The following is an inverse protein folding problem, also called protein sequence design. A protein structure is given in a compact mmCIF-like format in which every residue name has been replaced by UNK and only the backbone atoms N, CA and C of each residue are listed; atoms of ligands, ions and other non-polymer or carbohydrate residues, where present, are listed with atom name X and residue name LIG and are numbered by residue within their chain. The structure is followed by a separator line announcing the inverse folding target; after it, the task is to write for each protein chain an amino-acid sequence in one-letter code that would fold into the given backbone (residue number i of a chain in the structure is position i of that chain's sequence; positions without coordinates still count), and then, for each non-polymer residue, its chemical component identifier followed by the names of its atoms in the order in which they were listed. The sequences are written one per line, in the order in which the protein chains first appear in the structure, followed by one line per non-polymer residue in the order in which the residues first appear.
data_IF_184294221873
#
_entry.id   IF_184294221873
#
_cell.length_a   1.000
_cell.length_b   1.000
_cell.length_c   1.000
_cell.angle_alpha   90.00
_cell.angle_beta   90.00
_cell.angle_gamma   90.00
#
_symmetry.space_group_name_H-M   'P 1'
#
loop_
_entity.id
_entity.type
_entity.pdbx_description
1 polymer ?
#
# COMPACT_ATOMS: atom_id res chain seq x y z
N UNK A 1 30.36 8.90 -3.95
CA UNK A 1 30.30 8.56 -5.43
C UNK A 1 31.28 8.45 -6.41
N UNK A 2 32.54 9.11 -6.07
CA UNK A 2 33.89 8.79 -6.75
C UNK A 2 34.90 7.61 -6.18
N UNK A 3 34.60 7.31 -5.27
CA UNK A 3 35.34 5.76 -4.89
C UNK A 3 34.54 4.58 -5.57
N UNK A 4 33.00 4.75 -5.21
CA UNK A 4 32.23 3.88 -5.93
C UNK A 4 32.59 3.91 -7.95
N UNK A 5 32.66 5.10 -8.34
CA UNK A 5 33.09 4.91 -9.40
C UNK A 5 34.64 4.44 -9.96
N UNK A 6 35.69 4.60 -8.86
CA UNK A 6 36.54 4.23 -9.00
C UNK A 6 37.00 2.61 -9.20
N UNK A 7 36.77 2.00 -7.80
CA UNK A 7 36.61 0.49 -7.38
C UNK A 7 35.58 -0.19 -7.56
N UNK A 8 33.90 0.09 -7.87
CA UNK A 8 33.49 -0.80 -8.60
C UNK A 8 33.17 -1.16 -9.69
N UNK A 9 32.57 -2.25 -9.91
CA UNK A 9 32.36 -2.86 -11.17
C UNK A 9 31.07 -3.99 -11.30
N UNK A 10 30.30 -3.56 -12.18
CA UNK A 10 28.77 -3.94 -12.51
C UNK A 10 28.42 -4.75 -13.92
N UNK A 11 27.76 -5.46 -13.78
CA UNK A 11 27.12 -6.32 -15.13
C UNK A 11 26.25 -5.16 -15.98
N UNK A 12 27.09 -4.54 -17.11
CA UNK A 12 26.16 -3.42 -17.84
C UNK A 12 25.08 -4.66 -18.48
N UNK A 13 24.20 -3.63 -18.71
CA UNK A 13 22.76 -4.38 -19.50
C UNK A 13 22.94 -4.89 -20.60
N UNK A 14 24.15 -4.93 -21.31
CA UNK A 14 24.45 -6.01 -22.64
C UNK A 14 25.04 -7.34 -21.99
N UNK A 15 25.40 -7.43 -20.89
CA UNK A 15 25.73 -8.30 -19.42
C UNK A 15 26.99 -9.03 -19.52
N UNK A 16 28.09 -7.67 -19.56
CA UNK A 16 29.66 -7.43 -19.75
C UNK A 16 29.91 -6.58 -18.21
N UNK A 17 31.14 -7.02 -17.62
CA UNK A 17 31.54 -6.64 -16.54
C UNK A 17 31.68 -4.83 -17.03
N UNK A 18 31.62 -3.78 -16.50
CA UNK A 18 32.18 -2.36 -16.95
C UNK A 18 31.76 -1.38 -15.17
N UNK A 19 32.70 -0.67 -15.28
CA UNK A 19 32.86 0.08 -14.44
C UNK A 19 31.51 0.62 -14.05
N UNK A 20 31.20 0.94 -12.62
CA UNK A 20 29.66 2.05 -11.96
C UNK A 20 29.73 2.78 -12.19
N UNK A 21 29.54 3.79 -13.26
CA UNK A 21 29.27 4.77 -13.55
C UNK A 21 27.80 5.61 -12.83
N UNK A 22 28.10 6.29 -12.45
CA UNK A 22 26.53 7.45 -11.79
C UNK A 22 25.78 7.46 -12.64
N UNK A 23 24.38 7.42 -12.72
CA UNK A 23 23.32 7.79 -13.54
C UNK A 23 22.55 9.16 -13.40
N UNK A 24 21.78 9.64 -14.00
CA UNK A 24 21.17 11.05 -13.00
C UNK A 24 20.18 10.51 -12.29
N UNK A 25 19.88 9.49 -12.03
CA UNK A 25 18.93 9.16 -10.71
C UNK A 25 19.45 8.95 -9.36
N UNK A 26 20.95 8.11 -9.73
CA UNK A 26 21.77 8.26 -8.88
C UNK A 26 22.41 9.20 -8.32
N UNK A 27 22.40 10.18 -9.13
CA UNK A 27 23.39 11.45 -8.34
C UNK A 27 22.14 12.54 -8.09
N UNK A 28 21.21 12.27 -8.82
CA UNK A 28 19.97 13.18 -7.94
C UNK A 28 19.78 12.74 -6.50
N UNK A 29 20.11 11.51 -6.44
CA UNK A 29 19.59 10.71 -5.02
C UNK A 29 20.65 11.44 -4.26
N UNK A 30 21.84 11.42 -4.04
CA UNK A 30 23.39 11.35 -3.24
C UNK A 30 23.42 12.70 -3.19
N UNK A 31 23.14 14.12 -4.13
CA UNK A 31 23.05 15.24 -3.99
C UNK A 31 21.85 15.67 -3.00
N UNK A 32 20.72 14.78 -2.82
CA UNK A 32 19.33 15.74 -1.99
C UNK A 32 19.54 14.22 -0.75
N UNK A 33 20.01 13.13 -0.42
CA UNK A 33 19.42 12.19 0.73
C UNK A 33 19.95 12.99 1.61
N UNK A 34 19.55 12.10 3.18
CA UNK A 34 19.32 12.45 4.05
C UNK A 34 19.97 11.35 4.52
N UNK A 35 19.81 10.83 6.25
CA UNK A 35 20.13 10.09 7.11
C UNK A 35 18.62 8.87 6.87
N UNK A 36 17.47 9.38 6.49
CA UNK A 36 16.40 8.61 6.20
C UNK A 36 15.69 9.39 5.12
N UNK A 37 15.98 8.39 4.04
CA UNK A 37 15.27 8.38 2.84
C UNK A 37 14.09 7.40 2.30
N UNK A 38 12.89 8.10 1.36
CA UNK A 38 12.53 7.19 1.03
C UNK A 38 12.18 7.57 -0.66
N UNK A 39 12.42 6.72 -1.59
CA UNK A 39 12.34 6.70 -3.01
C UNK A 39 11.09 6.03 -3.76
N UNK A 40 10.44 6.86 -4.68
CA UNK A 40 9.38 6.55 -5.28
C UNK A 40 9.67 6.77 -7.02
N UNK A 41 9.81 5.42 -7.34
CA UNK A 41 10.83 5.83 -8.67
C UNK A 41 10.20 5.01 -9.62
N UNK A 42 10.10 4.89 -10.81
CA UNK A 42 9.82 4.66 -12.12
C UNK A 42 10.61 2.93 -12.32
N UNK A 43 10.70 1.97 -12.74
CA UNK A 43 10.92 0.76 -13.10
C UNK A 43 12.63 1.09 -13.59
N UNK A 44 13.37 0.01 -13.48
CA UNK A 44 14.72 -0.48 -13.69
C UNK A 44 15.87 0.87 -13.69
N UNK A 45 15.80 2.23 -12.52
CA UNK A 45 16.22 3.30 -12.56
C UNK A 45 17.79 3.28 -11.84
N UNK A 46 18.35 1.79 -11.49
CA UNK A 46 19.38 1.63 -10.81
C UNK A 46 20.18 2.18 -9.83
N UNK A 47 18.69 2.18 -9.22
CA UNK A 47 18.82 2.83 -7.80
C UNK A 47 19.34 1.71 -6.46
N UNK A 48 18.88 0.18 -6.56
CA UNK A 48 19.39 -0.67 -6.14
C UNK A 48 20.78 -1.18 -5.96
N UNK A 49 21.16 -1.00 -7.18
CA UNK A 49 22.42 -1.30 -7.48
C UNK A 49 23.27 -0.58 -6.99
N UNK A 50 22.60 1.06 -7.10
CA UNK A 50 23.48 2.36 -6.12
C UNK A 50 23.86 2.17 -4.50
N UNK A 51 22.68 1.96 -3.98
CA UNK A 51 22.48 1.68 -2.78
C UNK A 51 23.14 0.80 -2.08
N UNK A 52 23.11 -0.93 -2.86
CA UNK A 52 23.96 -1.95 -2.18
C UNK A 52 25.54 -1.38 -2.71
N UNK A 53 25.82 -0.50 -3.79
CA UNK A 53 27.41 0.13 -3.70
C UNK A 53 27.82 1.00 -2.73
N UNK A 54 26.59 1.49 -2.36
CA UNK A 54 26.90 2.80 -1.48
C UNK A 54 27.11 2.05 -0.22
N UNK A 55 26.07 1.30 0.53
CA UNK A 55 26.12 0.16 1.87
C UNK A 55 27.40 -0.60 1.57
N UNK A 56 27.59 -1.06 0.50
CA UNK A 56 29.33 -1.98 0.78
C UNK A 56 30.53 -0.99 0.29
N UNK A 57 30.59 0.10 0.20
CA UNK A 57 31.81 1.13 0.53
C UNK A 57 31.45 1.02 1.89
N UNK A 58 30.27 1.64 2.41
CA UNK A 58 30.86 2.01 4.07
C UNK A 58 31.35 0.84 4.86
N UNK A 59 30.62 -0.11 4.21
CA UNK A 59 30.34 -1.62 5.18
C UNK A 59 32.15 -1.52 5.20
N UNK A 60 33.09 -1.88 3.92
CA UNK A 60 34.36 -1.88 3.97
C UNK A 60 35.26 -1.02 4.72
N UNK A 61 34.57 0.24 4.60
CA UNK A 61 35.42 1.93 5.17
C UNK A 61 35.19 1.95 6.98
N UNK A 62 34.01 1.60 7.37
CA UNK A 62 33.98 1.67 8.48
C UNK A 62 33.63 0.97 9.15
N UNK A 63 34.73 0.38 10.05
CA UNK A 63 34.33 -1.07 10.98
C UNK A 63 33.75 -0.81 12.26
N UNK A 64 33.25 -2.33 12.63
CA UNK A 64 32.06 -2.52 13.18
C UNK A 64 30.43 -1.90 12.31
N UNK A 65 30.71 -1.89 11.40
CA UNK A 65 29.14 -1.70 10.55
C UNK A 65 28.41 -2.79 10.15
N UNK A 66 27.53 -2.93 10.44
CA UNK A 66 26.76 -4.45 9.67
C UNK A 66 25.57 -3.34 9.06
N UNK A 67 25.53 -3.71 7.69
CA UNK A 67 24.38 -3.78 6.69
C UNK A 67 23.44 -5.06 6.53
N UNK A 68 22.61 -4.26 6.67
CA UNK A 68 21.27 -5.31 5.72
C UNK A 68 20.24 -5.06 5.05
N UNK A 69 20.68 -5.66 3.82
CA UNK A 69 19.22 -5.50 2.55
C UNK A 69 18.32 -5.94 3.01
N UNK A 70 17.07 -5.48 2.47
CA UNK A 70 15.96 -6.42 2.68
C UNK A 70 15.29 -6.34 1.54
N UNK A 71 14.56 -7.77 0.75
CA UNK A 71 14.17 -7.69 -0.70
C UNK A 71 13.05 -8.22 -0.24
N UNK A 72 11.51 -8.40 -1.72
CA UNK A 72 10.63 -8.84 -1.54
C UNK A 72 10.38 -9.98 -1.70
N UNK A 73 11.54 -10.51 -2.22
CA UNK A 73 11.38 -12.26 -2.55
C UNK A 73 12.98 -12.91 -2.03
N UNK A 74 12.57 -14.41 -1.51
CA UNK A 74 14.25 -14.70 -1.85
C UNK A 74 14.94 -14.66 -3.06
N UNK A 75 14.82 -14.89 -3.85
CA UNK A 75 15.23 -14.74 -5.42
C UNK A 75 15.98 -13.51 -5.85
N UNK A 76 15.00 -11.91 -5.48
CA UNK A 76 15.31 -10.88 -5.25
C UNK A 76 16.30 -10.17 -4.69
N UNK A 77 16.21 -11.41 -3.00
CA UNK A 77 17.40 -11.02 -2.42
C UNK A 77 18.62 -11.43 -2.85
N UNK A 78 18.59 -12.80 -3.49
CA UNK A 78 20.05 -13.32 -4.28
C UNK A 78 20.58 -12.48 -5.32
N UNK A 79 19.67 -11.90 -6.30
CA UNK A 79 19.91 -11.02 -7.09
C UNK A 79 20.71 -9.76 -6.73
N UNK A 80 20.08 -8.95 -5.65
CA UNK A 80 20.75 -8.06 -4.97
C UNK A 80 22.03 -8.38 -4.68
N UNK A 81 22.16 -9.85 -3.81
CA UNK A 81 23.67 -10.18 -3.30
C UNK A 81 24.69 -10.63 -4.63
N UNK A 82 24.85 -11.17 -5.48
CA UNK A 82 24.92 -11.41 -6.95
C UNK A 82 25.16 -9.99 -7.02
N UNK A 83 25.01 -8.56 -6.97
CA UNK A 83 25.71 -7.60 -7.16
C UNK A 83 26.78 -7.37 -6.51
N UNK A 84 26.23 -7.73 -5.02
CA UNK A 84 27.78 -7.15 -3.61
C UNK A 84 28.23 -8.29 -4.07
N UNK A 85 28.03 -9.52 -4.45
CA UNK A 85 29.76 -9.77 -4.72
C UNK A 85 30.16 -10.00 -5.79
N UNK A 86 30.12 -9.35 -6.91
CA UNK A 86 30.47 -9.05 -7.86
C UNK A 86 31.13 -7.58 -7.27
N UNK A 87 31.42 -6.76 -6.43
CA UNK A 87 31.52 -5.80 -6.00
C UNK A 87 32.68 -6.36 -5.42
N UNK A 88 32.79 -7.27 -3.98
CA UNK A 88 33.77 -8.03 -3.84
C UNK A 88 35.10 -9.09 -4.80
N UNK A 89 34.41 -9.37 -5.67
CA UNK A 89 35.32 -10.41 -6.63
C UNK A 89 35.88 -9.60 -7.61
N UNK A 90 35.71 -8.41 -7.62
CA UNK A 90 36.29 -7.62 -8.35
C UNK A 90 37.38 -6.24 -7.93
N UNK A 91 37.51 -6.49 -6.48
CA UNK A 91 38.59 -5.49 -5.77
C UNK A 91 39.83 -5.74 -6.13
N UNK A 92 40.45 -4.94 -5.83
CA UNK A 92 41.86 -5.25 -6.00
C UNK A 92 42.85 -5.98 -4.90
N UNK A 93 43.51 -7.02 -5.56
CA UNK A 93 43.75 -8.27 -4.83
C UNK A 93 44.43 -8.01 -3.22
N UNK A 94 45.10 -6.68 -3.28
CA UNK A 94 45.57 -6.30 -2.27
C UNK A 94 44.74 -5.96 -1.09
N UNK A 95 43.53 -5.73 -1.74
CA UNK A 95 42.29 -5.35 -0.57
C UNK A 95 41.79 -6.43 0.06
N UNK A 96 41.47 -7.41 -0.83
CA UNK A 96 40.82 -8.57 -1.11
C UNK A 96 41.96 -9.50 -0.26
N UNK A 97 43.08 -9.67 0.23
CA UNK A 97 43.56 -10.56 0.35
C UNK A 97 44.14 -9.55 2.03
N UNK A 98 43.55 -8.63 1.98
CA UNK A 98 44.10 -7.66 3.32
C UNK A 98 43.47 -7.72 3.89
N UNK A 99 42.94 -6.44 4.52
CA UNK A 99 42.04 -5.87 5.22
C UNK A 99 40.40 -6.08 5.24
N UNK A 100 40.16 -6.48 3.86
CA UNK A 100 38.85 -7.05 3.30
C UNK A 100 38.64 -8.49 3.13
N UNK A 101 40.24 -9.20 3.58
CA UNK A 101 39.85 -10.82 3.50
C UNK A 101 38.57 -11.34 4.67
N UNK A 102 37.76 -11.95 3.86
CA UNK A 102 36.66 -12.45 4.09
C UNK A 102 36.52 -14.06 4.93
N UNK A 103 36.10 -13.56 6.08
CA UNK A 103 36.09 -14.74 7.49
C UNK A 103 35.30 -15.74 6.43
N UNK A 104 33.78 -15.33 6.06
CA UNK A 104 32.24 -16.25 5.74
C UNK A 104 32.40 -15.04 4.38
N UNK A 105 31.75 -16.13 3.62
CA UNK A 105 31.31 -15.38 2.23
C UNK A 105 30.57 -16.31 1.78
N UNK A 106 28.68 -16.88 1.69
CA UNK A 106 28.00 -17.10 1.44
C UNK A 106 26.97 -16.32 0.57
N UNK A 107 25.92 -16.98 0.37
CA UNK A 107 24.37 -16.96 -0.34
C UNK A 107 23.91 -15.74 0.07
N UNK A 108 23.90 -15.45 1.61
CA UNK A 108 23.17 -14.12 2.37
C UNK A 108 24.04 -13.33 3.33
N UNK A 109 25.30 -13.51 3.32
CA UNK A 109 26.52 -12.42 4.38
C UNK A 109 27.82 -12.63 3.37
N UNK A 110 28.43 -11.69 4.17
CA UNK A 110 29.65 -11.49 3.32
C UNK A 110 30.24 -11.05 5.03
N UNK A 111 31.48 -11.40 5.83
CA UNK A 111 31.74 -10.93 6.85
C UNK A 111 33.21 -10.46 6.33
N UNK A 112 33.71 -9.28 7.48
CA UNK A 112 34.80 -8.83 6.88
C UNK A 112 35.49 -8.82 8.36
N UNK A 113 35.87 -9.75 8.87
CA UNK A 113 37.04 -10.09 10.45
C UNK A 113 37.52 -9.05 10.73
N UNK A 114 38.40 -8.73 10.14
CA UNK A 114 39.39 -7.79 10.26
C UNK A 114 38.52 -6.13 10.58
N UNK A 115 37.79 -6.05 9.53
CA UNK A 115 36.91 -4.69 9.93
C UNK A 115 35.82 -5.03 11.19
N UNK A 116 35.48 -6.19 11.71
CA UNK A 116 34.83 -6.26 12.67
C UNK A 116 33.32 -5.82 11.70
N UNK A 117 32.75 -6.53 10.78
CA UNK A 117 31.86 -5.89 9.46
C UNK A 117 31.41 -6.28 8.97
N UNK A 118 30.35 -6.29 8.42
CA UNK A 118 29.06 -7.53 7.68
C UNK A 118 28.35 -6.90 7.03
N UNK A 119 27.74 -7.58 5.76
CA UNK A 119 26.92 -7.50 4.67
C UNK A 119 25.66 -8.60 4.30
N UNK A 120 24.45 -8.01 4.83
CA UNK A 120 23.50 -9.46 4.99
C UNK A 120 22.70 -8.65 3.75
N UNK A 121 22.19 -9.82 3.11
CA UNK A 121 21.11 -9.84 2.51
C UNK A 121 19.81 -10.79 2.68
N UNK A 122 18.38 -10.62 2.72
CA UNK A 122 17.39 -11.23 3.43
C UNK A 122 16.17 -11.49 2.52
N UNK A 123 15.17 -12.34 2.86
CA UNK A 123 14.01 -11.73 2.40
C UNK A 123 12.65 -10.86 3.46
N UNK A 124 12.19 -10.78 3.18
CA UNK A 124 11.13 -9.70 3.72
C UNK A 124 10.19 -10.81 4.40
N UNK A 125 9.86 -12.12 3.49
CA UNK A 125 9.05 -13.40 3.72
C UNK A 125 9.65 -14.08 5.11
N UNK A 126 10.79 -13.32 5.64
CA UNK A 126 11.37 -13.77 6.79
C UNK A 126 11.08 -13.29 8.29
N UNK A 127 10.04 -13.25 8.62
CA UNK A 127 9.31 -12.47 10.27
C UNK A 127 10.70 -11.86 10.89
N UNK A 128 11.62 -12.58 11.36
CA UNK A 128 12.43 -12.31 12.31
C UNK A 128 14.03 -11.77 11.23
N UNK A 129 13.91 -11.38 10.21
CA UNK A 129 14.69 -10.46 9.75
C UNK A 129 15.33 -9.16 10.51
N UNK A 130 16.27 -8.81 10.95
CA UNK A 130 16.95 -8.08 11.88
C UNK A 130 16.76 -8.15 13.34
N UNK A 131 15.87 -9.18 13.72
CA UNK A 131 15.90 -9.30 15.27
C UNK A 131 17.38 -9.44 15.57
N UNK A 132 17.58 -9.21 16.77
CA UNK A 132 18.97 -9.44 17.22
C UNK A 132 19.91 -8.75 17.05
N UNK A 133 20.10 -7.95 15.94
CA UNK A 133 20.51 -7.24 15.22
C UNK A 133 20.62 -5.84 16.21
N UNK A 134 22.55 -5.03 15.60
CA UNK A 134 21.93 -3.67 15.44
C UNK A 134 22.32 -2.97 14.14
N UNK A 135 21.90 -2.94 13.39
CA UNK A 135 21.94 -2.04 11.79
C UNK A 135 22.50 -1.25 11.85
N UNK A 136 23.59 -0.32 11.41
CA UNK A 136 23.86 0.93 10.61
C UNK A 136 23.40 0.97 9.17
N UNK A 137 23.27 0.12 8.62
CA UNK A 137 22.95 0.49 7.25
C UNK A 137 21.52 -0.23 6.63
N UNK A 138 20.43 0.32 6.82
CA UNK A 138 19.46 -0.33 6.65
C UNK A 138 18.90 -0.03 4.88
N UNK A 139 18.84 -1.11 4.06
CA UNK A 139 18.10 -0.75 2.99
C UNK A 139 16.89 -1.84 2.82
N UNK A 140 15.41 -1.20 2.13
CA UNK A 140 14.30 -1.72 2.59
C UNK A 140 13.54 -2.08 0.47
N UNK A 141 14.20 -2.71 -0.36
CA UNK A 141 14.13 -2.67 -1.68
C UNK A 141 12.42 -3.73 -1.87
N UNK A 142 11.83 -3.28 -2.97
CA UNK A 142 10.70 -2.43 -3.35
C UNK A 142 9.21 -3.58 -2.24
N UNK A 143 9.46 -2.22 -1.12
CA UNK A 143 8.72 -1.92 -0.01
C UNK A 143 7.34 -2.17 -0.08
N UNK A 144 6.71 -1.63 -1.40
CA UNK A 144 5.25 -1.71 -2.17
C UNK A 144 4.91 -3.51 -2.22
N UNK A 145 6.09 -4.48 -2.37
CA UNK A 145 5.58 -5.26 -2.95
C UNK A 145 5.73 -6.41 -1.64
N UNK A 146 6.11 -5.94 -0.51
CA UNK A 146 6.59 -7.53 0.68
C UNK A 146 5.15 -7.54 1.10
N UNK A 147 5.71 -9.67 1.22
CA UNK A 147 4.52 -9.79 1.41
C UNK A 147 4.06 -9.81 3.41
N UNK A 148 2.79 -10.20 3.58
CA UNK A 148 1.92 -10.41 4.96
C UNK A 148 1.90 -8.74 5.73
N UNK A 149 1.96 -8.52 6.60
CA UNK A 149 2.46 -7.12 7.19
C UNK A 149 3.66 -6.76 7.48
N UNK A 150 3.63 -5.93 5.99
CA UNK A 150 4.80 -4.83 5.78
C UNK A 150 5.05 -4.10 6.79
N UNK A 151 4.08 -3.52 7.62
CA UNK A 151 4.28 -2.46 8.42
C UNK A 151 4.94 -2.86 10.05
N UNK A 152 4.62 -3.93 10.01
CA UNK A 152 4.83 -4.87 11.37
C UNK A 152 6.78 -5.23 10.93
N UNK A 153 6.67 -6.07 9.94
CA UNK A 153 8.40 -6.30 9.41
C UNK A 153 9.10 -4.55 9.51
N UNK A 154 8.45 -3.85 8.93
CA UNK A 154 9.08 -2.33 8.48
C UNK A 154 9.68 -2.04 10.33
N UNK A 155 8.76 -1.80 11.25
CA UNK A 155 8.60 -1.94 12.46
C UNK A 155 9.70 -2.65 13.52
N UNK A 156 9.68 -3.67 13.15
CA UNK A 156 10.79 -4.36 13.82
C UNK A 156 13.07 -4.15 13.15
N UNK A 157 12.49 -3.95 11.99
CA UNK A 157 13.72 -3.45 11.12
C UNK A 157 13.98 -2.39 12.02
N UNK A 158 12.81 -1.32 12.12
CA UNK A 158 13.55 0.56 12.42
C UNK A 158 13.93 0.01 13.82
N UNK A 159 13.77 -0.75 14.85
CA UNK A 159 13.76 -1.06 16.02
C UNK A 159 15.37 -1.52 16.35
N UNK A 160 15.57 -2.26 15.17
CA UNK A 160 16.90 -3.25 15.28
C UNK A 160 18.16 -1.82 14.73
N UNK A 161 17.70 -0.93 14.17
CA UNK A 161 18.96 0.15 13.67
C UNK A 161 19.70 1.09 14.98
N UNK A 162 20.49 1.10 14.17
CA UNK A 162 21.54 1.53 15.57
C UNK A 162 21.16 3.05 15.75
N UNK A 163 21.66 4.17 16.47
CA UNK A 163 21.46 5.29 16.74
C UNK A 163 22.30 5.89 15.45
N UNK A 164 21.75 7.07 14.83
CA UNK A 164 22.52 7.19 13.66
C UNK A 164 22.58 6.24 12.47
N UNK A 165 22.04 5.53 12.14
CA UNK A 165 21.80 4.54 11.11
C UNK A 165 21.45 5.04 9.89
N UNK A 166 21.47 4.55 8.66
CA UNK A 166 21.04 4.94 7.82
C UNK A 166 19.94 3.87 6.85
N UNK A 167 18.55 4.98 6.67
CA UNK A 167 17.83 4.31 5.90
C UNK A 167 17.54 4.43 4.75
N UNK A 168 17.45 3.56 4.28
CA UNK A 168 16.56 3.40 2.40
C UNK A 168 15.72 2.76 2.23
N UNK A 169 14.57 3.44 2.36
CA UNK A 169 12.69 2.99 1.91
C UNK A 169 13.15 2.91 -0.12
N UNK A 170 12.83 1.82 -0.55
CA UNK A 170 12.75 2.04 -2.11
C UNK A 170 11.45 1.62 -2.79
N UNK A 171 10.91 1.93 -4.24
CA UNK A 171 9.71 1.44 -4.37
C UNK A 171 9.19 1.56 -5.62
N UNK A 172 9.12 1.00 -6.58
CA UNK A 172 7.75 1.17 -7.55
C UNK A 172 6.62 1.64 -6.85
N UNK A 173 5.61 2.14 -7.19
CA UNK A 173 4.29 2.70 -6.79
C UNK A 173 3.62 0.86 -7.04
N UNK A 174 2.28 0.72 -5.80
CA UNK A 174 1.96 -0.45 -6.22
C UNK A 174 0.47 0.16 -5.40
N UNK A 175 -0.67 0.79 -6.11
CA UNK A 175 -1.70 1.02 -5.68
C UNK A 175 -1.81 2.22 -4.30
N UNK A 176 -3.10 2.61 -4.23
CA UNK A 176 -3.43 3.62 -3.11
C UNK A 176 -3.57 2.36 -2.00
N UNK A 177 -2.25 2.21 -1.37
CA UNK A 177 -2.59 1.66 0.26
C UNK A 177 -1.47 1.16 0.33
N UNK A 178 -1.28 0.01 1.60
CA UNK A 178 -0.20 -0.68 2.09
C UNK A 178 1.08 0.12 2.90
N UNK A 179 1.80 -0.53 3.18
CA UNK A 179 2.92 -0.25 3.81
C UNK A 179 3.89 0.88 3.16
N UNK A 180 4.43 0.91 2.36
CA UNK A 180 4.76 1.74 1.15
C UNK A 180 4.14 3.26 1.08
N UNK A 181 2.81 3.37 0.42
CA UNK A 181 1.95 4.39 0.37
C UNK A 181 1.61 5.05 1.55
N UNK A 182 1.58 4.38 2.75
CA UNK A 182 1.36 5.24 4.16
C UNK A 182 3.12 6.02 4.84
N UNK A 183 3.78 5.31 4.62
CA UNK A 183 5.57 5.93 4.21
C UNK A 183 5.49 7.05 3.69
N UNK A 184 5.08 7.02 2.39
CA UNK A 184 5.59 7.88 1.39
C UNK A 184 4.50 9.18 2.15
N UNK A 185 3.37 9.09 2.30
CA UNK A 185 2.35 10.11 2.65
C UNK A 185 2.69 10.72 4.15
N UNK A 186 3.74 10.47 4.64
CA UNK A 186 3.66 10.20 6.37
C UNK A 186 5.35 10.90 6.44
N UNK A 187 5.80 11.16 5.19
CA UNK A 187 7.59 11.47 4.83
C UNK A 187 7.62 12.51 5.71
N UNK A 188 7.05 13.36 5.36
CA UNK A 188 7.05 14.91 5.71
C UNK A 188 7.25 15.15 7.35
N UNK A 189 6.16 14.02 8.25
CA UNK A 189 6.42 14.28 9.26
C UNK A 189 7.14 13.15 10.19
N UNK A 190 7.97 12.09 9.73
CA UNK A 190 9.13 11.36 9.97
C UNK A 190 10.48 11.81 9.78
N UNK A 191 10.80 13.15 9.15
CA UNK A 191 11.75 13.30 8.81
C UNK A 191 12.76 12.27 7.63
N UNK A 192 12.00 12.18 6.78
CA UNK A 192 12.64 10.94 5.79
C UNK A 192 11.98 12.21 4.64
N UNK A 193 13.46 12.29 4.09
CA UNK A 193 13.67 12.55 2.63
C UNK A 193 13.32 12.05 1.87
N UNK A 194 12.05 12.34 0.96
CA UNK A 194 11.80 12.11 -0.69
C UNK A 194 12.29 12.70 -1.68
N UNK A 195 12.27 10.83 -2.34
CA UNK A 195 13.23 11.33 -3.65
C UNK A 195 12.36 10.58 -4.52
N UNK A 196 11.38 11.27 -5.68
CA UNK A 196 10.52 10.74 -6.64
C UNK A 196 11.35 11.14 -8.23
N UNK A 197 11.48 9.74 -8.86
CA UNK A 197 12.19 9.58 -9.93
C UNK A 197 11.48 9.36 -11.04
N UNK A 198 10.80 10.18 -12.04
CA UNK A 198 9.79 9.88 -13.39
C UNK A 198 10.59 9.34 -14.21
N UNK A 199 10.02 8.29 -15.29
CA UNK A 199 10.61 7.33 -15.74
C UNK A 199 11.71 8.24 -16.71
N UNK A 200 11.55 9.54 -16.96
CA UNK A 200 12.47 10.11 -18.06
C UNK A 200 13.30 10.53 -17.61
N UNK A 201 14.02 10.25 -16.49
CA UNK A 201 15.49 10.32 -16.10
C UNK A 201 16.15 9.36 -16.39
N UNK A 202 15.56 8.49 -16.84
CA UNK A 202 16.51 7.74 -17.21
C UNK A 202 16.87 7.22 -18.59
N UNK A 203 17.79 8.49 -18.92
CA UNK A 203 18.33 8.37 -20.45
C UNK A 203 18.11 7.52 -21.54
N UNK A 204 18.11 6.26 -21.49
CA UNK A 204 17.63 5.28 -22.15
C UNK A 204 16.10 5.17 -22.52
N UNK A 205 15.11 5.81 -21.95
CA UNK A 205 14.14 5.56 -22.17
C UNK A 205 13.70 6.87 -22.99
N UNK A 206 14.15 6.46 -24.69
CA UNK A 206 13.68 7.22 -25.56
C UNK A 206 13.67 6.04 -26.61
N UNK A 207 12.77 6.63 -27.73
CA UNK A 207 12.28 5.48 -29.18
C UNK A 207 12.72 6.76 -29.92
N UNK A 208 12.26 6.09 -31.57
CA UNK A 208 12.77 7.09 -32.28
C UNK A 208 11.57 7.98 -32.41
N UNK A 209 11.76 9.41 -32.56
CA UNK A 209 10.98 10.65 -32.41
C UNK A 209 9.87 10.71 -33.00
N UNK A 210 8.64 11.24 -32.31
CA UNK A 210 7.61 11.73 -32.90
C UNK A 210 7.35 12.13 -33.85
N UNK A 211 6.77 12.10 -34.60
CA UNK A 211 6.04 13.86 -35.34
C UNK A 211 5.63 14.40 -34.56
N UNK A 212 5.93 15.53 -34.55
CA UNK A 212 5.17 16.84 -33.53
C UNK A 212 4.11 17.56 -33.94
N UNK A 213 3.61 17.07 -35.52
CA UNK A 213 2.46 17.53 -35.84
C UNK A 213 1.57 16.52 -35.22
N UNK A 214 1.77 15.47 -34.85
CA UNK A 214 0.88 14.43 -34.20
C UNK A 214 0.81 14.78 -32.64
N UNK A 215 1.27 15.74 -32.40
CA UNK A 215 1.29 15.42 -30.50
C UNK A 215 -0.05 16.12 -29.94
N UNK A 216 -0.54 15.81 -28.70
CA UNK A 216 -1.52 16.18 -28.01
C UNK A 216 -1.39 16.82 -27.26
N UNK A 217 -2.61 17.79 -27.05
CA UNK A 217 -2.09 18.72 -25.47
C UNK A 217 -1.70 18.50 -24.61
N UNK A 218 -2.28 17.13 -24.11
CA UNK A 218 -1.65 16.70 -22.61
C UNK A 218 0.12 16.47 -23.07
N UNK A 219 0.73 16.03 -24.37
CA UNK A 219 1.97 15.73 -24.60
C UNK A 219 2.73 17.33 -24.58
N UNK A 220 2.15 17.92 -25.24
CA UNK A 220 2.80 19.13 -25.37
C UNK A 220 3.30 19.82 -24.02
N UNK A 221 1.50 19.69 -23.11
CA UNK A 221 2.19 19.88 -21.88
C UNK A 221 3.23 19.38 -20.75
N UNK A 222 3.37 18.08 -21.12
CA UNK A 222 4.31 17.70 -20.79
C UNK A 222 5.94 17.71 -21.10
N UNK A 223 5.58 18.04 -22.54
CA UNK A 223 7.15 18.51 -23.08
C UNK A 223 7.64 19.87 -22.77
N UNK A 224 6.44 20.61 -22.31
CA UNK A 224 6.40 22.37 -21.81
C UNK A 224 6.96 22.00 -20.21
N UNK A 225 6.63 21.56 -19.42
CA UNK A 225 6.89 21.09 -18.26
C UNK A 225 8.33 20.20 -17.78
N UNK A 226 8.50 19.18 -18.84
CA UNK A 226 9.57 18.57 -18.07
C UNK A 226 10.85 18.45 -18.91
N UNK A 227 10.53 19.64 -20.04
CA UNK A 227 11.30 19.42 -21.08
C UNK A 227 11.80 18.40 -21.66
N UNK A 228 11.05 17.15 -22.31
CA UNK A 228 10.79 15.89 -22.89
C UNK A 228 11.33 16.32 -24.37
N UNK A 229 12.11 15.70 -24.64
CA UNK A 229 12.08 15.26 -26.06
C UNK A 229 11.22 14.32 -27.00
N UNK A 230 10.68 14.62 -28.07
CA UNK A 230 10.20 13.94 -28.78
C UNK A 230 10.29 12.29 -29.02
N UNK A 231 11.68 12.12 -28.97
CA UNK A 231 12.28 10.60 -28.80
C UNK A 231 11.56 9.86 -27.56
N UNK A 232 11.08 10.70 -26.27
CA UNK A 232 10.78 10.18 -24.83
C UNK A 232 9.15 10.30 -25.29
N UNK A 233 8.76 11.11 -25.85
CA UNK A 233 7.45 11.06 -26.25
C UNK A 233 6.68 9.41 -26.85
N UNK A 234 7.48 9.17 -28.07
CA UNK A 234 7.65 8.27 -28.61
C UNK A 234 7.56 6.85 -28.13
N UNK A 235 8.70 6.68 -26.68
CA UNK A 235 8.64 5.72 -25.97
C UNK A 235 7.51 5.78 -24.86
N UNK A 236 6.64 7.27 -24.82
CA UNK A 236 5.90 6.84 -23.57
C UNK A 236 4.35 6.46 -24.44
N UNK A 237 4.55 6.74 -25.12
CA UNK A 237 3.32 6.06 -26.49
C UNK A 237 3.30 4.63 -26.31
N UNK A 238 4.78 4.14 -26.93
CA UNK A 238 5.14 2.61 -26.65
C UNK A 238 4.47 1.82 -25.26
N UNK A 239 4.96 2.85 -24.13
CA UNK A 239 4.87 1.97 -22.66
C UNK A 239 3.47 1.98 -22.29
N UNK A 240 2.57 2.96 -23.30
CA UNK A 240 1.11 3.14 -22.87
C UNK A 240 0.67 1.76 -23.49
N UNK A 241 1.20 1.60 -24.73
CA UNK A 241 0.27 0.47 -25.15
C UNK A 241 0.71 -0.88 -24.81
N UNK A 242 2.02 -0.87 -24.34
CA UNK A 242 2.38 -2.14 -23.94
C UNK A 242 2.00 -2.27 -22.21
N UNK A 243 2.03 -1.79 -21.50
CA UNK A 243 1.47 -1.82 -19.76
C UNK A 243 0.46 -1.51 -19.93
N UNK A 244 -0.62 -0.68 -20.51
CA UNK A 244 -2.04 -0.16 -20.38
C UNK A 244 -2.09 0.38 -19.15
N UNK A 245 -3.03 -0.05 -18.42
CA UNK A 245 -3.58 0.56 -16.86
C UNK A 245 -2.20 0.46 -16.22
N UNK A 246 -1.33 -0.30 -15.72
CA UNK A 246 -0.22 -0.41 -15.31
C UNK A 246 0.93 0.25 -15.67
N UNK A 247 1.06 1.07 -16.75
CA UNK A 247 1.77 2.01 -17.09
C UNK A 247 2.54 3.13 -16.58
N UNK A 248 0.96 3.46 -15.34
CA UNK A 248 1.52 4.43 -14.17
C UNK A 248 2.16 4.38 -13.19
N UNK A 249 1.91 2.74 -12.55
CA UNK A 249 2.71 1.99 -11.92
C UNK A 249 4.39 2.04 -12.12
N UNK A 250 4.61 1.06 -13.29
CA UNK A 250 5.39 0.73 -14.01
C UNK A 250 6.75 1.90 -14.02
N UNK A 251 5.93 3.30 -14.75
CA UNK A 251 6.78 4.13 -15.37
C UNK A 251 6.11 5.47 -14.85
N UNK A 252 6.48 5.96 -13.19
CA UNK A 252 5.46 7.17 -12.79
C UNK A 252 6.13 8.08 -13.60
N UNK A 253 4.70 8.91 -13.57
CA UNK A 253 4.85 10.29 -14.23
C UNK A 253 4.90 11.60 -13.39
N UNK A 254 3.91 11.46 -12.33
CA UNK A 254 3.54 12.13 -11.03
C UNK A 254 3.54 11.51 -9.74
N UNK A 255 3.85 11.63 -8.82
CA UNK A 255 3.66 11.64 -7.14
C UNK A 255 2.82 11.30 -6.86
N UNK A 256 1.69 11.61 -6.80
CA UNK A 256 -0.06 11.11 -6.47
C UNK A 256 -0.50 10.06 -7.25
N UNK A 257 -0.47 10.68 -9.00
CA UNK A 257 -1.31 9.45 -10.00
C UNK A 257 -0.83 8.34 -9.97
N UNK A 258 0.80 7.92 -9.97
CA UNK A 258 1.15 6.56 -10.44
C UNK A 258 0.67 5.81 -9.12
N UNK A 259 0.43 5.89 -7.85
CA UNK A 259 -0.29 5.29 -6.94
C UNK A 259 -1.96 4.93 -7.74
N UNK A 260 -2.78 5.97 -8.19
CA UNK A 260 -3.92 5.64 -8.47
C UNK A 260 -3.93 4.09 -9.61
N UNK A 261 -3.11 4.05 -10.57
CA UNK A 261 -3.26 3.49 -11.52
C UNK A 261 -2.97 1.47 -11.77
N UNK A 262 -2.84 1.18 -10.51
CA UNK A 262 -2.77 -0.30 -10.18
C UNK A 262 -4.08 -1.16 -10.30
N UNK A 263 -4.76 -1.69 -11.35
CA UNK A 263 -5.69 -2.17 -11.62
C UNK A 263 -7.06 -1.49 -11.74
N UNK A 264 -8.13 -2.60 -12.68
CA UNK A 264 -9.32 -1.39 -13.01
C UNK A 264 -9.84 -1.16 -11.88
N UNK A 265 -9.96 0.46 -11.37
CA UNK A 265 -10.46 0.39 -9.89
C UNK A 265 -12.11 -0.02 -10.23
N UNK A 266 -12.57 -0.41 -9.29
CA UNK A 266 -14.55 -0.62 -9.29
C UNK A 266 -15.19 0.54 -9.94
N UNK A 267 -14.50 1.72 -8.31
CA UNK A 267 -15.12 2.70 -8.26
C UNK A 267 -14.31 3.75 -9.27
N UNK A 268 -15.31 5.24 -9.52
CA UNK A 268 -14.48 5.90 -10.47
C UNK A 268 -13.69 6.93 -9.16
N UNK A 269 -12.26 6.92 -9.55
CA UNK A 269 -11.54 6.96 -8.79
C UNK A 269 -11.78 9.17 -8.48
N UNK A 270 -11.93 9.31 -9.75
CA UNK A 270 -12.72 11.21 -9.80
C UNK A 270 -13.47 11.59 -8.74
N UNK A 271 -14.46 10.51 -8.21
CA UNK A 271 -15.44 11.00 -7.35
C UNK A 271 -15.02 10.34 -6.00
N UNK A 272 -14.48 9.85 -5.85
CA UNK A 272 -13.49 9.51 -4.53
C UNK A 272 -12.87 10.42 -4.20
N UNK A 273 -11.56 10.62 -5.49
CA UNK A 273 -10.77 11.53 -4.57
C UNK A 273 -11.39 13.05 -4.14
N UNK A 274 -12.87 13.48 -5.21
CA UNK A 274 -13.26 14.56 -4.95
C UNK A 274 -14.12 14.84 -3.47
N UNK A 275 -14.69 13.92 -3.22
CA UNK A 275 -15.21 13.60 -1.97
C UNK A 275 -14.09 13.17 -0.63
N UNK A 276 -12.95 13.00 -0.45
CA UNK A 276 -12.18 12.50 0.27
C UNK A 276 -11.62 14.11 0.60
N UNK A 277 -11.53 15.25 -0.45
CA UNK A 277 -10.84 16.28 -0.10
C UNK A 277 -11.77 17.33 0.65
N UNK A 278 -13.21 16.31 0.54
CA UNK A 278 -14.17 17.74 1.22
C UNK A 278 -14.84 16.54 2.89
N UNK A 279 -14.57 15.73 2.93
CA UNK A 279 -15.25 14.85 3.93
C UNK A 279 -14.38 15.18 5.12
N UNK A 280 -15.49 15.75 5.92
CA UNK A 280 -15.69 16.07 7.23
C UNK A 280 -14.50 14.95 8.25
N UNK A 281 -14.52 15.82 9.26
CA UNK A 281 -13.19 15.22 10.38
C UNK A 281 -15.25 14.82 11.52
N UNK A 282 -14.58 13.35 12.05
CA UNK A 282 -15.88 13.13 12.71
C UNK A 282 -16.06 13.71 13.99
N UNK A 283 -17.35 14.46 14.37
CA UNK A 283 -17.66 15.04 15.92
C UNK A 283 -16.94 14.46 17.10
N UNK A 284 -17.19 12.60 17.06
CA UNK A 284 -16.74 12.12 18.25
C UNK A 284 -16.12 10.89 17.45
N UNK A 285 -14.99 10.53 18.36
CA UNK A 285 -13.88 9.12 18.10
C UNK A 285 -14.07 8.25 19.57
N UNK A 286 -14.46 7.10 19.55
CA UNK A 286 -14.55 6.08 20.89
C UNK A 286 -13.85 4.78 20.59
N UNK A 287 -13.52 4.29 21.48
CA UNK A 287 -13.03 2.83 21.37
C UNK A 287 -11.51 3.27 20.56
N UNK A 288 -10.47 4.38 20.98
CA UNK A 288 -9.39 4.80 20.76
C UNK A 288 -8.98 4.82 19.20
N UNK A 289 -10.28 5.08 18.27
CA UNK A 289 -10.72 5.98 17.49
C UNK A 289 -11.10 4.92 16.16
N UNK A 290 -11.69 3.93 16.59
CA UNK A 290 -11.89 2.38 15.82
C UNK A 290 -13.65 2.57 16.07
N UNK A 291 -14.38 3.37 16.65
CA UNK A 291 -15.50 4.05 16.12
C UNK A 291 -15.41 5.35 16.01
N UNK A 292 -15.88 6.00 14.47
CA UNK A 292 -16.01 7.35 14.20
C UNK A 292 -17.37 7.82 14.25
N UNK A 293 -17.71 9.00 14.12
CA UNK A 293 -19.37 9.28 14.36
C UNK A 293 -19.30 10.98 13.93
N UNK A 294 -20.22 10.88 12.99
CA UNK A 294 -20.48 12.67 12.07
C UNK A 294 -21.88 13.08 12.37
N UNK A 295 -22.68 11.78 12.63
CA UNK A 295 -24.15 12.72 12.69
C UNK A 295 -24.60 11.34 14.14
N UNK A 296 -24.87 12.11 15.64
CA UNK A 296 -24.93 11.60 16.21
C UNK A 296 -26.44 11.34 16.27
N UNK A 297 -27.49 9.99 16.82
CA UNK A 297 -28.63 10.04 16.71
C UNK A 297 -29.53 10.82 16.88
N UNK A 298 -30.59 11.00 16.10
CA UNK A 298 -32.22 12.31 16.22
C UNK A 298 -32.94 11.81 16.74
N UNK A 299 -33.87 11.87 17.26
CA UNK A 299 -34.76 11.68 18.04
C UNK A 299 -36.49 11.55 16.90
N UNK A 300 -36.36 10.32 16.62
CA UNK A 300 -37.76 10.23 16.02
C UNK A 300 -36.91 9.93 14.37
N UNK A 301 -35.58 9.88 14.06
CA UNK A 301 -35.47 9.54 12.64
C UNK A 301 -35.17 7.42 13.02
N UNK A 302 -34.97 6.83 11.81
CA UNK A 302 -34.43 5.59 11.65
C UNK A 302 -33.43 5.18 11.07
N UNK A 303 -32.69 4.34 11.48
CA UNK A 303 -31.72 3.91 10.92
C UNK A 303 -31.34 2.41 10.82
N UNK A 304 -29.93 2.04 9.90
CA UNK A 304 -29.83 0.40 9.29
C UNK A 304 -28.09 0.72 10.34
N UNK A 305 -27.82 0.01 11.07
CA UNK A 305 -26.63 -0.60 11.30
C UNK A 305 -26.45 -1.79 10.57
N UNK A 306 -25.10 -1.98 9.43
CA UNK A 306 -24.91 -2.95 8.85
C UNK A 306 -23.40 -3.44 9.19
N UNK A 307 -23.05 -4.92 8.86
CA UNK A 307 -22.26 -5.08 9.81
C UNK A 307 -21.47 -6.16 8.89
N UNK A 308 -20.05 -6.32 8.93
CA UNK A 308 -19.68 -7.18 8.23
C UNK A 308 -18.46 -7.93 8.88
N UNK A 309 -19.05 -9.32 9.89
CA UNK A 309 -17.84 -9.87 10.91
C UNK A 309 -16.81 -10.29 10.45
N UNK A 310 -15.93 -10.39 10.53
CA UNK A 310 -14.51 -11.32 10.67
C UNK A 310 -14.12 -12.20 12.01
N UNK A 311 -13.20 -12.97 11.84
CA UNK A 311 -13.10 -13.73 12.49
C UNK A 311 -12.23 -13.45 14.10
N UNK A 312 -11.60 -12.25 14.23
CA UNK A 312 -11.51 -11.20 15.40
C UNK A 312 -10.38 -11.87 15.79
N UNK A 313 -9.53 -12.30 15.45
CA UNK A 313 -7.93 -12.50 15.36
C UNK A 313 -7.20 -11.28 15.23
N UNK A 314 -6.05 -11.01 15.91
CA UNK A 314 -5.33 -10.12 15.64
C UNK A 314 -4.62 -9.81 14.26
N UNK A 315 -4.38 -10.78 13.91
CA UNK A 315 -3.83 -11.17 12.58
C UNK A 315 -4.74 -11.17 11.44
N UNK A 316 -5.93 -10.69 11.17
CA UNK A 316 -6.90 -11.51 10.33
C UNK A 316 -7.23 -9.86 9.90
N UNK A 317 -8.87 -10.25 9.22
CA UNK A 317 -9.43 -9.24 9.10
C UNK A 317 -10.54 -8.41 9.84
N UNK A 318 -10.50 -7.36 9.96
CA UNK A 318 -11.05 -6.84 10.93
C UNK A 318 -12.62 -7.06 10.78
N UNK A 319 -13.73 -6.70 12.00
CA UNK A 319 -14.97 -6.66 11.77
C UNK A 319 -15.51 -5.01 11.18
N UNK A 320 -16.33 -5.45 10.42
CA UNK A 320 -16.87 -3.46 10.21
C UNK A 320 -17.87 -3.16 10.41
N UNK A 321 -18.36 -1.83 10.86
CA UNK A 321 -20.16 -1.67 10.75
C UNK A 321 -20.26 0.15 10.19
N UNK A 322 -21.52 -0.43 9.46
CA UNK A 322 -21.85 1.22 9.21
C UNK A 322 -23.27 1.60 9.72
N UNK A 323 -23.22 2.67 10.14
CA UNK A 323 -24.44 3.16 10.57
C UNK A 323 -25.41 4.30 9.50
N UNK A 324 -26.33 3.78 9.01
CA UNK A 324 -26.97 4.95 7.72
C UNK A 324 -28.54 5.89 7.92
N UNK A 325 -28.91 6.43 7.99
CA UNK A 325 -30.00 7.18 8.23
C UNK A 325 -30.85 6.35 7.05
N UNK A 326 -32.10 6.18 7.57
CA UNK A 326 -33.09 5.24 6.39
C UNK A 326 -33.16 5.95 5.62
N UNK A 327 -33.63 7.91 5.75
CA UNK A 327 -34.14 8.55 5.16
C UNK A 327 -33.41 8.80 3.50
N UNK A 328 -32.20 9.88 4.10
CA UNK A 328 -31.02 10.60 2.85
C UNK A 328 -30.14 9.63 2.50
N UNK A 329 -30.05 8.32 3.32
CA UNK A 329 -28.91 7.32 3.02
C UNK A 329 -27.56 7.64 3.78
N UNK A 330 -27.27 9.08 4.42
CA UNK A 330 -25.99 9.26 4.77
C UNK A 330 -25.31 8.67 5.77
N UNK A 331 -24.19 8.33 6.10
CA UNK A 331 -23.72 7.50 6.90
C UNK A 331 -23.39 8.41 8.27
N UNK A 332 -23.56 7.96 9.01
CA UNK A 332 -23.59 8.24 10.36
C UNK A 332 -22.73 8.15 11.24
N UNK A 333 -22.05 6.77 11.61
CA UNK A 333 -21.14 6.48 12.07
C UNK A 333 -20.69 4.99 11.18
N UNK A 334 -19.28 5.00 11.76
CA UNK A 334 -18.26 3.85 11.34
C UNK A 334 -17.48 3.46 12.55
N UNK A 335 -17.30 1.60 12.25
CA UNK A 335 -16.60 1.51 13.56
C UNK A 335 -16.25 0.30 12.46
N UNK A 336 -14.87 -0.11 12.75
CA UNK A 336 -13.74 -1.22 12.14
C UNK A 336 -12.58 -1.33 13.54
N UNK A 337 -12.29 -2.81 13.65
CA UNK A 337 -12.13 -3.08 14.54
C UNK A 337 -11.83 -4.58 14.81
N UNK A 338 -10.72 -5.23 15.73
CA UNK A 338 -10.66 -6.63 15.87
C UNK A 338 -11.54 -6.86 17.19
N UNK A 339 -12.81 -7.81 17.49
CA UNK A 339 -13.76 -8.19 18.04
C UNK A 339 -13.77 -9.89 18.15
N UNK A 340 -14.00 -10.61 19.27
CA UNK A 340 -14.38 -11.65 18.85
C UNK A 340 -16.05 -11.77 18.99
N UNK A 341 -16.32 -12.91 18.58
CA UNK A 341 -18.04 -13.08 17.99
C UNK A 341 -19.28 -12.35 19.40
N UNK A 342 -18.80 -12.43 20.36
CA UNK A 342 -19.81 -11.88 21.44
C UNK A 342 -19.75 -11.10 22.05
N UNK A 343 -18.28 -10.45 21.83
CA UNK A 343 -18.36 -8.89 21.54
C UNK A 343 -18.97 -8.21 20.62
N UNK A 344 -18.86 -8.36 19.61
CA UNK A 344 -19.31 -7.76 18.87
C UNK A 344 -20.60 -7.68 18.65
N UNK A 345 -21.35 -8.72 18.54
CA UNK A 345 -22.71 -8.47 19.04
C UNK A 345 -22.93 -7.87 20.37
N UNK A 346 -22.71 -7.67 20.98
CA UNK A 346 -22.89 -6.72 22.04
C UNK A 346 -22.65 -5.36 21.37
N UNK A 347 -21.48 -5.14 20.80
CA UNK A 347 -21.17 -4.00 20.41
C UNK A 347 -22.13 -3.19 19.73
N UNK A 348 -22.10 -4.20 18.23
CA UNK A 348 -23.35 -3.51 17.43
C UNK A 348 -24.67 -3.73 17.53
N UNK A 349 -25.07 -4.16 18.62
CA UNK A 349 -26.45 -4.27 19.47
C UNK A 349 -26.61 -2.99 20.43
N UNK A 350 -25.42 -2.32 20.78
CA UNK A 350 -26.06 -1.37 21.65
C UNK A 350 -25.66 -0.26 20.65
N UNK A 351 -24.96 0.17 19.52
CA UNK A 351 -24.76 0.80 18.85
C UNK A 351 -26.35 1.02 17.81
N UNK A 352 -27.12 0.07 17.92
CA UNK A 352 -28.56 -0.50 17.09
C UNK A 352 -29.50 0.40 17.90
N UNK A 353 -29.26 0.26 19.48
CA UNK A 353 -30.31 0.74 20.34
C UNK A 353 -29.74 2.44 20.60
N UNK A 354 -28.54 2.82 20.19
CA UNK A 354 -28.09 3.94 20.68
C UNK A 354 -28.78 5.02 19.22
N UNK A 355 -29.33 3.93 18.16
CA UNK A 355 -29.22 4.69 16.98
C UNK A 355 -30.71 4.73 16.40
N UNK A 356 -31.77 4.37 18.29
CA UNK A 356 -33.60 4.88 18.06
C UNK A 356 -33.81 3.42 17.79
N UNK A 357 -33.22 2.18 18.19
CA UNK A 357 -33.58 0.68 17.97
C UNK A 357 -33.24 0.81 16.44
N UNK A 358 -32.16 0.55 15.88
CA UNK A 358 -31.81 0.67 14.67
C UNK A 358 -31.89 -0.88 13.72
N UNK A 359 -32.73 -0.71 12.33
CA UNK A 359 -32.54 -2.22 12.09
C UNK A 359 -30.98 -2.59 11.81
N UNK A 360 -30.59 -3.94 12.35
CA UNK A 360 -29.87 -4.62 12.52
C UNK A 360 -29.45 -5.26 11.60
N UNK A 361 -28.29 -5.29 10.14
CA UNK A 361 -28.44 -6.70 8.99
C UNK A 361 -26.83 -6.72 8.85
N UNK A 362 -26.67 -7.89 9.72
CA UNK A 362 -25.43 -9.01 10.22
C UNK A 362 -25.16 -9.56 8.75
N UNK A 363 -23.74 -9.39 7.52
CA UNK A 363 -23.92 -10.18 6.62
C UNK A 363 -23.39 -11.62 7.33
N UNK A 364 -24.70 -12.74 7.01
CA UNK A 364 -24.60 -13.93 7.45
C UNK A 364 -23.25 -14.86 6.73
N UNK A 365 -22.13 -14.80 6.32
CA UNK A 365 -21.78 -16.00 5.46
C UNK A 365 -19.99 -15.73 6.70
N UNK A 366 -19.81 -16.75 6.75
CA UNK A 366 -18.52 -17.31 7.24
C UNK A 366 -18.84 -17.11 9.05
N UNK A 367 -18.39 -16.30 9.65
CA UNK A 367 -18.21 -15.68 11.00
C UNK A 367 -19.83 -15.13 11.14
N UNK A 368 -20.32 -14.66 10.30
CA UNK A 368 -21.56 -13.72 10.79
C UNK A 368 -22.96 -14.59 11.70
N UNK A 369 -22.88 -15.96 10.98
CA UNK A 369 -23.65 -16.24 11.52
C UNK A 369 -24.09 -17.07 12.75
N UNK A 370 -22.51 -17.01 13.54
CA UNK A 370 -22.37 -16.92 15.13
C UNK A 370 -22.82 -15.86 15.28
N UNK A 371 -22.21 -14.80 14.96
CA UNK A 371 -22.87 -12.98 15.37
C UNK A 371 -24.27 -13.02 15.22
N UNK A 372 -25.16 -13.83 14.50
CA UNK A 372 -26.89 -13.78 14.29
C UNK A 372 -27.39 -14.39 15.63
N UNK A 373 -26.35 -15.74 16.19
CA UNK A 373 -27.20 -16.35 16.87
C UNK A 373 -27.11 -15.92 18.27
N UNK A 374 -25.68 -15.12 18.40
CA UNK A 374 -25.39 -14.16 19.51
C UNK A 374 -26.14 -12.94 20.09
N UNK A 375 -26.64 -12.48 18.66
CA UNK A 375 -27.63 -11.29 18.43
C UNK A 375 -29.07 -11.79 19.27
N UNK A 376 -29.35 -13.02 18.57
CA UNK A 376 -30.83 -13.51 18.80
C UNK A 376 -30.31 -13.84 20.68
N UNK A 377 -29.60 -14.89 21.09
CA UNK A 377 -30.03 -15.53 22.19
C UNK A 377 -29.30 -14.38 23.47
N UNK A 378 -27.70 -13.94 23.34
CA UNK A 378 -27.03 -13.35 24.22
C UNK A 378 -27.91 -11.76 24.17
N UNK A 379 -28.22 -11.16 23.21
CA UNK A 379 -28.41 -9.74 23.67
C UNK A 379 -30.08 -9.08 23.32
N UNK A 380 -30.76 -10.53 22.44
CA UNK A 380 -32.13 -11.00 22.69
C UNK A 380 -32.86 -9.95 21.69
N UNK A 381 -31.92 -8.99 20.44
CA UNK A 381 -32.34 -8.00 20.23
C UNK A 381 -33.12 -8.26 18.61
N UNK A 382 -34.41 -7.54 18.69
CA UNK A 382 -35.51 -8.32 17.74
C UNK A 382 -35.79 -7.52 16.37
N UNK A 383 -34.80 -6.32 16.17
CA UNK A 383 -34.81 -5.73 15.10
C UNK A 383 -34.13 -5.62 14.02
N UNK A 384 -34.09 -7.27 13.67
CA UNK A 384 -32.86 -7.79 12.94
C UNK A 384 -33.62 -8.26 11.37
N UNK A 385 -32.65 -7.52 10.44
CA UNK A 385 -32.91 -7.66 9.38
C UNK A 385 -33.02 -9.06 8.44
N UNK A 386 -34.22 -9.64 7.59
CA UNK A 386 -33.93 -11.00 7.25
C UNK A 386 -34.04 -10.65 5.84
N UNK A 387 -33.74 -11.64 4.79
CA UNK A 387 -33.76 -11.92 3.52
C UNK A 387 -33.73 -13.31 3.31
N UNK A 388 -35.24 -13.81 2.76
CA UNK A 388 -35.48 -15.04 1.94
C UNK A 388 -36.39 -15.76 3.30
N UNK A 389 -36.72 -14.91 4.35
CA UNK A 389 -37.10 -15.94 5.53
C UNK A 389 -35.90 -16.01 6.59
N UNK A 390 -34.81 -15.87 6.26
CA UNK A 390 -33.68 -16.19 7.32
C UNK A 390 -33.11 -14.47 7.73
N UNK A 391 -32.69 -14.65 9.12
CA UNK A 391 -32.00 -13.90 9.12
C UNK A 391 -30.49 -13.51 9.25
N UNK A 392 -30.33 -11.92 9.00
CA UNK A 392 -29.07 -11.30 8.31
C UNK A 392 -28.65 -11.19 6.68
N UNK A 393 -27.98 -10.56 6.33
CA UNK A 393 -27.77 -10.73 4.47
C UNK A 393 -26.62 -11.96 4.57
N UNK A 394 -27.54 -12.29 3.02
CA UNK A 394 -26.56 -13.28 2.60
C UNK A 394 -25.48 -12.96 0.89
N UNK A 395 -24.64 -12.72 1.47
CA UNK A 395 -23.66 -12.64 -0.18
C UNK A 395 -23.33 -13.85 -0.97
N UNK A 396 -23.77 -13.31 -1.79
CA UNK A 396 -23.46 -14.84 -2.90
C UNK A 396 -22.81 -14.07 -4.20
N UNK A 397 -22.10 -15.15 -5.00
CA UNK A 397 -21.93 -14.67 -6.07
C UNK A 397 -22.97 -13.81 -7.62
N UNK A 398 -24.12 -13.79 -7.19
CA UNK A 398 -25.17 -13.14 -7.70
C UNK A 398 -24.96 -11.77 -7.03
N UNK A 399 -25.73 -11.90 -6.12
CA UNK A 399 -25.27 -10.60 -5.16
C UNK A 399 -24.50 -9.55 -4.70
N UNK A 400 -23.47 -10.16 -4.58
CA UNK A 400 -22.00 -9.31 -4.67
C UNK A 400 -22.25 -8.24 -5.33
N UNK A 401 -21.90 -8.58 -6.89
CA UNK A 401 -22.16 -7.72 -7.85
C UNK A 401 -22.74 -6.44 -7.95
N UNK A 402 -24.43 -6.77 -7.45
CA UNK A 402 -25.36 -5.73 -7.91
C UNK A 402 -25.16 -5.04 -6.32
N UNK A 403 -24.94 -5.30 -5.14
CA UNK A 403 -24.52 -4.52 -3.92
C UNK A 403 -23.94 -3.76 -4.27
N UNK A 404 -22.37 -4.09 -4.66
CA UNK A 404 -21.18 -3.30 -5.23
C UNK A 404 -21.58 -1.90 -6.34
N UNK A 405 -22.30 -2.39 -7.31
CA UNK A 405 -22.75 -1.64 -8.84
C UNK A 405 -23.49 -0.46 -7.76
N UNK A 406 -24.51 -0.99 -7.19
CA UNK A 406 -25.30 0.13 -6.02
C UNK A 406 -24.47 0.88 -5.32
N UNK A 407 -23.38 1.03 -5.01
CA UNK A 407 -22.35 1.60 -3.89
C UNK A 407 -21.62 2.69 -5.31
N UNK A 408 -21.16 1.94 -6.15
CA UNK A 408 -20.59 2.56 -7.20
C UNK A 408 -21.27 3.41 -7.64
N UNK A 409 -22.88 3.11 -8.54
CA UNK A 409 -23.33 4.45 -8.84
C UNK A 409 -23.89 5.19 -7.27
N UNK A 410 -24.56 5.09 -6.13
CA UNK A 410 -23.66 6.35 -5.44
C UNK A 410 -22.69 7.02 -4.71
N UNK A 411 -21.69 6.83 -5.18
CA UNK A 411 -20.29 7.40 -4.89
C UNK A 411 -20.24 8.38 -5.58
N UNK A 412 -21.01 8.08 -6.69
CA UNK A 412 -20.99 8.94 -8.65
C UNK A 412 -22.28 10.19 -7.89
N UNK A 413 -23.31 9.31 -7.75
CA UNK A 413 -24.40 10.00 -8.13
C UNK A 413 -24.96 11.14 -6.41
N UNK A 414 -24.19 10.83 -5.61
CA UNK A 414 -24.39 11.08 -4.17
C UNK A 414 -23.31 11.04 -3.27
N UNK A 415 -22.28 11.50 -3.58
CA UNK A 415 -21.18 11.26 -2.59
C UNK A 415 -20.96 12.19 -1.43
N UNK A 416 -21.70 13.31 -0.86
CA UNK A 416 -22.08 13.37 0.33
C UNK A 416 -22.60 12.47 1.36
N UNK A 417 -23.51 11.43 0.93
CA UNK A 417 -23.46 10.37 1.64
C UNK A 417 -22.35 10.40 2.22
N UNK A 418 -21.54 10.05 1.79
CA UNK A 418 -19.96 9.10 2.60
C UNK A 418 -19.44 9.71 3.79
N UNK A 419 -19.35 9.86 4.57
CA UNK A 419 -18.59 10.41 5.97
C UNK A 419 -17.07 9.78 5.95
N UNK A 420 -16.36 9.12 5.96
CA UNK A 420 -15.65 8.01 6.14
C UNK A 420 -14.59 8.14 5.14
N UNK A 421 -13.61 9.04 5.57
CA UNK A 421 -11.86 9.11 4.99
C UNK A 421 -11.16 7.98 5.19
N UNK A 422 -11.63 6.86 5.68
CA UNK A 422 -11.04 5.29 5.79
C UNK A 422 -12.32 4.62 4.91
N UNK A 423 -13.19 4.66 4.85
CA UNK A 423 -13.94 3.77 3.73
C UNK A 423 -13.86 4.37 2.48
N UNK A 424 -13.56 5.62 2.36
CA UNK A 424 -13.14 6.37 0.79
C UNK A 424 -11.93 5.64 0.39
N UNK A 425 -10.65 5.65 1.78
CA UNK A 425 -9.38 5.07 1.45
C UNK A 425 -9.30 3.55 0.88
N UNK A 426 -10.26 2.34 1.26
CA UNK A 426 -11.01 1.58 0.96
C UNK A 426 -11.35 1.70 -0.80
N UNK A 427 -12.14 2.42 -1.00
CA UNK A 427 -12.67 2.16 -2.15
C UNK A 427 -11.49 2.57 -3.28
N UNK A 428 -10.19 3.54 -2.95
CA UNK A 428 -9.33 3.78 -4.16
C UNK A 428 -8.23 2.19 -4.06
N UNK A 429 -8.58 1.20 -3.78
CA UNK A 429 -7.94 -0.09 -3.33
C UNK A 429 -8.71 -0.95 -3.89
N UNK A 430 -10.01 -1.03 -4.27
CA UNK A 430 -10.81 -1.85 -4.86
C UNK A 430 -10.67 -1.60 -6.07
N UNK A 431 -10.55 -3.05 -6.38
CA UNK A 431 -10.24 -3.60 -8.04
C UNK A 431 -10.87 -4.76 -8.40
N UNK A 432 -11.09 -4.73 -9.83
CA UNK A 432 -11.31 -5.77 -11.09
C UNK A 432 -10.38 -6.99 -10.75
N UNK A 433 -10.44 -7.68 -10.58
CA UNK A 433 -9.28 -9.38 -10.29
C UNK A 433 -9.09 -10.09 -11.74
N UNK A 434 -7.96 -10.55 -12.15
CA UNK A 434 -8.04 -11.10 -13.35
C UNK A 434 -9.27 -12.24 -13.40
N UNK A 435 -10.18 -12.47 -12.55
CA UNK A 435 -10.93 -14.00 -12.63
C UNK A 435 -12.38 -13.34 -12.63
N UNK A 436 -12.24 -12.09 -13.30
CA UNK A 436 -13.59 -11.43 -13.14
C UNK A 436 -14.66 -10.51 -11.61
N UNK A 437 -13.49 -10.82 -10.41
CA UNK A 437 -14.39 -10.95 -9.03
C UNK A 437 -13.61 -9.26 -9.34
N UNK A 438 -14.34 -8.61 -7.49
CA UNK A 438 -14.09 -7.45 -7.48
C UNK A 438 -13.42 -7.62 -6.15
N UNK A 439 -12.44 -6.83 -5.64
CA UNK A 439 -12.08 -7.26 -4.33
C UNK A 439 -10.84 -6.33 -3.64
N UNK A 440 -10.47 -6.11 -2.51
CA UNK A 440 -9.25 -5.35 -2.13
C UNK A 440 -8.06 -5.98 -2.84
N UNK A 441 -7.12 -4.91 -3.02
CA UNK A 441 -5.88 -5.49 -3.80
C UNK A 441 -5.02 -6.12 -2.32
N UNK A 442 -3.67 -7.32 -2.27
CA UNK A 442 -3.75 -7.76 -1.76
C UNK A 442 -2.49 -6.43 -0.99
N UNK A 443 -2.82 -7.09 0.42
CA UNK A 443 -2.73 -6.10 1.48
C UNK A 443 -3.59 -5.00 2.18
N UNK A 444 -4.16 -4.77 1.59
CA UNK A 444 -5.66 -3.96 1.69
C UNK A 444 -7.04 -4.78 1.95
N UNK A 445 -7.66 -3.99 3.01
CA UNK A 445 -8.93 -4.43 3.22
C UNK A 445 -10.30 -3.50 2.30
N UNK A 446 -11.44 -4.42 2.44
CA UNK A 446 -12.67 -4.30 2.16
C UNK A 446 -13.65 -4.49 2.96
N UNK A 447 -13.62 -4.78 4.31
CA UNK A 447 -14.68 -4.84 5.20
C UNK A 447 -15.49 -3.93 5.21
N UNK A 448 -15.03 -2.61 5.46
CA UNK A 448 -15.98 -1.01 5.47
C UNK A 448 -16.63 -0.96 4.01
N UNK A 449 -16.20 -1.44 2.94
CA UNK A 449 -16.76 -1.37 1.52
C UNK A 449 -17.88 -2.39 1.52
N UNK A 450 -17.90 -3.95 1.99
CA UNK A 450 -18.78 -4.98 2.11
C UNK A 450 -20.11 -4.16 3.31
N UNK A 451 -19.84 -3.89 4.30
CA UNK A 451 -20.20 -3.37 5.13
C UNK A 451 -21.65 -1.95 4.78
N UNK A 452 -20.63 -1.35 3.66
CA UNK A 452 -21.38 0.14 3.74
C UNK A 452 -22.16 -0.70 1.87
N UNK A 453 -22.24 -1.11 1.39
CA UNK A 453 -22.58 -1.68 0.51
C UNK A 453 -24.18 -2.72 0.54
N UNK A 454 -23.59 -3.53 1.78
CA UNK A 454 -24.69 -3.99 2.17
C UNK A 454 -25.83 -3.36 3.22
N UNK A 455 -25.12 -2.14 3.78
CA UNK A 455 -26.08 -1.23 4.26
C UNK A 455 -26.97 -0.41 3.35
N UNK A 456 -26.56 -0.20 2.14
CA UNK A 456 -27.11 0.63 0.65
C UNK A 456 -28.44 -0.25 0.65
N UNK A 457 -27.81 -1.54 0.53
CA UNK A 457 -28.91 -2.56 -0.08
C UNK A 457 -30.29 -2.74 0.40
N UNK A 458 -29.62 -3.45 2.11
CA UNK A 458 -30.98 -3.65 2.41
C UNK A 458 -32.01 -2.02 3.20
N UNK A 459 -31.12 -0.89 3.64
CA UNK A 459 -31.84 0.13 3.27
C UNK A 459 -33.19 0.15 2.38
N UNK A 460 -32.46 -0.05 0.80
CA UNK A 460 -33.17 0.32 -0.12
C UNK A 460 -34.44 -0.70 -0.08
N UNK A 461 -34.17 -2.45 0.25
CA UNK A 461 -35.23 -3.34 0.74
C UNK A 461 -36.29 -2.93 1.70
N UNK A 462 -36.06 -2.05 2.42
CA UNK A 462 -36.75 -1.90 4.21
C UNK A 462 -37.50 -0.72 3.83
N UNK A 463 -36.92 0.48 2.64
CA UNK A 463 -37.70 1.64 2.34
C UNK A 463 -38.73 1.54 1.44
N UNK A 464 -38.46 0.01 0.59
CA UNK A 464 -39.60 -0.41 -0.72
C UNK A 464 -40.56 -1.34 0.22
N UNK A 465 -40.14 -1.75 1.14
CA UNK A 465 -41.75 -2.56 1.64
C UNK A 465 -42.44 -1.80 2.56
N UNK A 466 -41.98 -0.47 2.75
CA UNK A 466 -42.86 0.59 4.13
C UNK A 466 -43.76 1.05 2.76
N UNK A 467 -43.22 1.45 1.23
CA UNK A 467 -44.38 2.03 0.38
C UNK A 467 -45.68 1.20 -0.05
N UNK A 468 -45.06 0.07 0.37
CA UNK A 468 -46.37 -1.09 -0.39
C UNK A 468 -47.48 -1.28 0.83
N UNK A 469 -47.15 -0.68 1.97
CA UNK A 469 -48.33 -0.64 2.79
C UNK A 469 -48.93 0.88 3.16
#
# INVERSE_FOLDING_TARGET
MVLAEKLLVVRTREGRPGKLKANKVQRAFENKRGQRNIVLKARQMGLTTWVAARFFLKTITQPGTLTLEVAHTQEAAEEIFRIVHRFLDWMPDGLREGALKTGRANVRQIVFPEMDAEYRVVSAADRNAGRGLTVQNLHCSELARWPGDAADILAGLRAAMAPGGELILESTPQGVGGCFYEEWRKAGETAMVRHFFPWWMEARYHSEAADEASLTDEERGLIEQHELKLSQIAYRRRIRADFRGLTAQEYAENEESCFLASGESVFELAAVEARLKTAPEPVERRKNGELEIWLPPVKGKEYVVSVDPAGGGSEGDYSAAQVLEMETGLQCAEFAGHMGGLELARFVTGLAVEYNGAWLVVERNNHGSGVLALVETACKYQRVYSHGGQAGWLTTSVSRPAVIARLEAALVEEPEQFQSRRFLGECRSFVRQPNGSSGAKSGTHDDRIMAMAIGLAARAELAGKKRRF
#
